data_IF_324802186561
#
_entry.id   IF_324802186561
#
_cell.length_a   1.000
_cell.length_b   1.000
_cell.length_c   1.000
_cell.angle_alpha   90.00
_cell.angle_beta   90.00
_cell.angle_gamma   90.00
#
_symmetry.space_group_name_H-M   'P 1'
#
loop_
_entity.id
_entity.type
_entity.pdbx_description
1 polymer ?
#
# COMPACT_ATOMS: atom_id res chain seq x y z
N UNK A 1 17.50 26.85 -8.84
CA UNK A 1 16.20 26.41 -8.74
C UNK A 1 15.65 26.86 -10.10
N UNK A 2 14.67 25.97 -11.07
CA UNK A 2 14.16 25.83 -11.98
C UNK A 2 12.34 25.54 -11.60
N UNK A 3 11.67 26.49 -10.87
CA UNK A 3 10.36 26.20 -11.13
C UNK A 3 9.77 27.19 -11.85
N UNK A 4 8.56 26.74 -13.13
CA UNK A 4 7.83 27.55 -13.61
C UNK A 4 6.49 28.43 -12.64
N UNK A 5 6.14 27.77 -11.81
CA UNK A 5 4.99 28.42 -10.72
C UNK A 5 6.18 29.79 -10.16
N UNK A 6 5.13 30.43 -9.64
CA UNK A 6 5.26 31.12 -8.13
C UNK A 6 5.62 30.59 -6.99
N UNK A 7 4.77 29.23 -6.51
CA UNK A 7 4.88 28.75 -5.54
C UNK A 7 5.70 27.45 -5.51
N UNK A 8 6.63 27.17 -4.97
CA UNK A 8 7.25 25.71 -4.87
C UNK A 8 6.89 24.84 -4.07
N UNK A 9 6.77 23.71 -4.95
CA UNK A 9 5.96 21.91 -3.90
C UNK A 9 5.36 20.89 -5.55
N UNK A 10 5.11 21.96 -6.82
CA UNK A 10 4.78 21.08 -7.63
C UNK A 10 2.91 20.52 -7.50
N UNK A 11 2.85 19.57 -7.49
CA UNK A 11 1.63 18.38 -7.09
C UNK A 11 1.18 18.29 -5.70
N UNK A 12 2.23 18.68 -4.58
CA UNK A 12 2.07 19.17 -3.11
C UNK A 12 1.94 20.19 -2.64
N UNK A 13 1.24 21.34 -3.54
CA UNK A 13 1.56 22.54 -3.09
C UNK A 13 -0.08 22.58 -2.70
N UNK A 14 -0.44 23.68 -1.26
CA UNK A 14 -1.58 23.95 -0.51
C UNK A 14 -1.74 25.53 -0.39
N UNK A 15 -3.12 25.24 -1.45
CA UNK A 15 -3.81 26.98 -2.15
C UNK A 15 -4.73 26.96 -1.21
N UNK A 16 -5.11 28.51 -0.82
CA UNK A 16 -5.97 29.07 -0.54
C UNK A 16 -7.11 29.49 -1.48
N UNK A 17 -7.68 28.41 -2.03
CA UNK A 17 -8.98 28.41 -3.56
C UNK A 17 -9.94 29.69 -2.61
N UNK A 18 -10.28 29.46 -1.57
CA UNK A 18 -11.37 30.47 -0.40
C UNK A 18 -10.49 30.94 0.71
N UNK A 19 -11.30 32.40 1.02
CA UNK A 19 -10.09 32.69 1.98
C UNK A 19 -10.98 32.10 3.16
N UNK A 20 -9.55 31.75 3.78
CA UNK A 20 -9.39 31.51 5.58
C UNK A 20 -9.72 30.20 5.55
N UNK A 21 -9.35 29.34 4.47
CA UNK A 21 -9.20 27.57 3.88
C UNK A 21 -8.39 27.17 3.44
N UNK A 22 -7.39 26.57 3.92
CA UNK A 22 -6.11 25.89 2.71
C UNK A 22 -6.23 24.72 2.36
N UNK A 23 -6.18 24.25 1.19
CA UNK A 23 -6.69 23.36 0.45
C UNK A 23 -5.31 22.36 -0.23
N UNK A 24 -4.91 21.38 -0.17
CA UNK A 24 -3.92 20.27 -0.54
C UNK A 24 -4.67 20.02 -2.05
N UNK A 25 -4.24 20.52 -3.40
CA UNK A 25 -4.96 20.83 -4.50
C UNK A 25 -4.44 19.12 -5.25
N UNK A 26 -3.44 18.68 -5.18
CA UNK A 26 -3.05 17.14 -5.52
C UNK A 26 -2.42 16.26 -4.88
N UNK A 27 -1.86 16.36 -4.11
CA UNK A 27 -1.23 15.23 -2.93
C UNK A 27 -1.54 15.70 -1.86
N UNK A 28 -2.57 15.11 -1.13
CA UNK A 28 -2.97 15.33 0.04
C UNK A 28 -2.61 13.51 1.01
N UNK A 29 -2.22 12.60 0.39
CA UNK A 29 -1.93 11.28 0.85
C UNK A 29 -0.35 11.02 0.70
N UNK A 30 0.53 10.86 1.34
CA UNK A 30 1.85 10.21 1.59
C UNK A 30 1.83 8.84 2.14
N UNK A 31 1.90 8.01 1.52
CA UNK A 31 2.02 6.25 1.26
C UNK A 31 3.43 5.42 0.97
N UNK A 32 3.95 6.57 -0.20
CA UNK A 32 5.34 5.76 -0.47
C UNK A 32 6.59 6.39 -0.07
N UNK A 33 6.61 7.48 0.64
CA UNK A 33 7.46 8.23 1.22
C UNK A 33 8.53 7.52 1.85
N UNK A 34 9.68 6.57 1.68
CA UNK A 34 10.60 5.98 2.19
C UNK A 34 10.96 6.81 3.84
N UNK A 35 10.91 5.68 5.16
CA UNK A 35 11.54 6.53 6.49
C UNK A 35 12.74 6.56 6.51
N UNK A 36 13.54 5.91 5.37
CA UNK A 36 15.10 6.71 5.01
C UNK A 36 15.21 7.86 4.44
N UNK A 37 14.27 8.35 3.70
CA UNK A 37 14.55 9.74 3.12
C UNK A 37 13.77 10.88 3.96
N UNK A 38 13.47 10.23 5.37
CA UNK A 38 12.89 11.25 5.98
C UNK A 38 13.93 11.63 7.25
N UNK A 39 14.39 10.51 7.57
CA UNK A 39 15.77 10.68 8.41
C UNK A 39 16.61 11.41 7.69
N UNK A 40 17.19 10.91 6.46
CA UNK A 40 18.11 11.66 6.08
C UNK A 40 18.09 13.04 5.44
N UNK A 41 16.72 13.53 5.10
CA UNK A 41 16.62 14.77 5.32
C UNK A 41 16.02 15.46 6.20
N UNK A 42 16.10 14.95 7.13
CA UNK A 42 15.88 15.20 8.41
C UNK A 42 14.31 16.21 9.24
N UNK A 43 13.24 16.01 7.87
CA UNK A 43 12.35 16.47 7.65
C UNK A 43 11.13 16.70 9.10
N UNK A 44 10.54 15.89 9.72
CA UNK A 44 10.30 16.16 11.47
C UNK A 44 11.01 17.37 12.13
N UNK A 45 12.50 18.04 11.77
CA UNK A 45 12.84 19.24 11.97
C UNK A 45 12.15 20.21 11.12
N UNK A 46 12.38 20.29 10.40
CA UNK A 46 11.34 20.93 9.49
C UNK A 46 10.17 20.81 9.52
N UNK A 47 9.50 20.39 10.44
CA UNK A 47 8.04 20.45 10.52
C UNK A 47 6.95 19.65 9.83
N UNK A 48 7.24 18.69 9.24
CA UNK A 48 6.94 17.42 8.71
C UNK A 48 6.21 16.80 9.57
N UNK A 49 4.58 16.99 9.52
CA UNK A 49 3.97 15.58 10.74
C UNK A 49 3.24 14.97 9.84
N UNK A 50 3.23 13.68 10.10
CA UNK A 50 2.75 12.12 9.32
C UNK A 50 1.33 12.21 10.49
N UNK A 51 0.53 12.54 9.92
CA UNK A 51 -1.11 12.10 10.71
C UNK A 51 -1.65 10.97 10.32
N UNK A 52 -1.69 9.83 10.79
CA UNK A 52 -2.13 8.36 10.44
C UNK A 52 -3.60 8.47 9.91
N UNK A 53 -4.09 7.81 8.81
CA UNK A 53 -5.04 7.66 8.49
C UNK A 53 -6.29 6.46 9.56
N UNK A 54 -6.97 6.33 10.52
CA UNK A 54 -7.38 6.03 11.21
C UNK A 54 -8.69 5.23 10.62
N UNK A 55 -9.01 6.31 9.86
CA UNK A 55 -10.33 5.46 9.19
C UNK A 55 -10.87 5.32 8.00
N UNK A 56 -11.56 5.36 7.01
CA UNK A 56 -11.95 5.25 6.00
C UNK A 56 -13.80 4.32 5.91
N UNK A 57 -14.20 5.18 5.15
CA UNK A 57 -15.88 4.99 5.34
C UNK A 57 -16.32 4.80 3.52
N UNK A 58 -16.23 3.90 3.08
CA UNK A 58 -16.98 3.36 1.33
C UNK A 58 -18.44 3.50 1.46
N UNK A 59 -19.46 4.37 1.06
CA UNK A 59 -20.78 4.62 0.86
C UNK A 59 -21.28 3.57 0.30
N UNK A 60 -22.35 2.86 0.28
CA UNK A 60 -23.29 1.85 -0.36
C UNK A 60 -24.13 2.86 -1.42
N UNK A 61 -24.68 1.79 -1.89
CA UNK A 61 -26.05 2.70 -2.63
C UNK A 61 -27.39 2.16 -1.16
N UNK A 62 -28.18 2.55 -1.45
CA UNK A 62 -29.64 2.38 -0.14
C UNK A 62 -29.50 2.86 1.20
N UNK A 63 -28.37 3.79 1.45
CA UNK A 63 -28.27 4.49 2.71
C UNK A 63 -27.05 3.92 3.57
N UNK A 64 -26.24 2.44 2.92
CA UNK A 64 -25.58 1.62 4.36
C UNK A 64 -23.88 2.17 3.77
N UNK A 65 -23.36 1.32 4.74
CA UNK A 65 -21.91 1.97 4.77
C UNK A 65 -20.88 0.86 4.75
N UNK A 66 -19.75 0.75 4.50
CA UNK A 66 -18.34 -0.33 5.15
C UNK A 66 -17.56 1.05 5.62
N UNK A 67 -17.02 0.72 6.57
CA UNK A 67 -16.50 1.17 7.51
C UNK A 67 -14.74 0.42 7.67
N UNK A 68 -13.68 1.36 7.65
CA UNK A 68 -12.67 0.56 8.69
C UNK A 68 -12.74 1.36 9.16
N UNK A 69 -11.89 1.28 10.33
CA UNK A 69 -11.52 1.59 11.73
C UNK A 69 -10.30 1.15 11.85
N UNK A 70 -9.24 1.99 12.97
CA UNK A 70 -7.53 2.21 13.27
C UNK A 70 -7.93 0.45 14.47
N UNK A 71 -8.48 0.19 15.09
CA UNK A 71 -9.23 -0.85 15.71
C UNK A 71 -9.03 -2.27 14.96
N UNK A 72 -8.47 -2.77 14.91
CA UNK A 72 -8.67 -4.36 14.28
C UNK A 72 -10.48 -5.09 14.27
N UNK A 73 -10.19 -5.11 15.75
CA UNK A 73 -12.12 -5.64 16.41
C UNK A 73 -12.86 -4.82 15.84
N UNK A 74 -12.87 -3.61 15.73
CA UNK A 74 -14.23 -2.70 15.18
C UNK A 74 -13.86 -3.61 13.49
N UNK A 75 -13.12 -2.94 12.90
CA UNK A 75 -12.76 -3.32 11.61
C UNK A 75 -13.87 -4.60 11.38
N UNK A 76 -13.31 -5.85 11.88
CA UNK A 76 -13.49 -7.15 12.44
C UNK A 76 -15.58 -7.27 12.67
N UNK A 77 -15.62 -6.41 13.36
CA UNK A 77 -16.94 -6.05 14.00
C UNK A 77 -18.26 -5.76 12.07
N UNK A 78 -17.57 -4.99 11.49
CA UNK A 78 -18.29 -3.82 10.78
C UNK A 78 -17.80 -4.92 9.54
N UNK A 79 -17.11 -5.79 9.51
CA UNK A 79 -17.01 -7.20 8.28
C UNK A 79 -18.18 -8.19 8.16
N UNK A 80 -18.14 -8.56 9.77
CA UNK A 80 -19.09 -9.47 10.05
C UNK A 80 -20.65 -8.83 9.86
N UNK A 81 -20.97 -7.84 10.22
CA UNK A 81 -22.19 -7.10 9.65
C UNK A 81 -22.60 -7.07 8.38
N UNK A 82 -21.92 -7.21 7.74
CA UNK A 82 -22.13 -7.38 5.93
C UNK A 82 -21.49 -8.85 5.58
N UNK A 83 -21.06 -9.73 6.00
CA UNK A 83 -20.77 -11.18 5.69
C UNK A 83 -19.67 -12.16 6.78
N UNK A 84 -20.32 -12.57 7.98
CA UNK A 84 -19.75 -13.89 8.75
C UNK A 84 -18.29 -14.27 7.98
N UNK A 85 -18.72 -14.50 7.10
CA UNK A 85 -17.50 -15.54 6.10
C UNK A 85 -16.13 -14.79 6.25
N UNK A 86 -16.93 -13.76 5.48
CA UNK A 86 -15.56 -12.61 5.10
C UNK A 86 -14.89 -11.78 6.16
N UNK A 87 -16.03 -11.96 7.43
CA UNK A 87 -15.00 -11.54 8.89
C UNK A 87 -13.96 -12.34 9.65
N UNK A 88 -13.94 -13.95 8.95
CA UNK A 88 -12.34 -15.15 9.71
C UNK A 88 -11.84 -14.88 8.57
N UNK A 89 -12.22 -14.75 7.25
CA UNK A 89 -11.17 -14.65 6.35
C UNK A 89 -10.11 -13.81 6.04
N UNK A 90 -10.60 -12.31 6.43
CA UNK A 90 -9.94 -11.36 6.47
C UNK A 90 -9.14 -11.10 7.52
N UNK A 91 -9.26 -12.00 8.58
CA UNK A 91 -8.21 -12.16 9.75
C UNK A 91 -6.88 -13.29 8.98
N UNK A 92 -7.13 -14.24 8.36
CA UNK A 92 -6.24 -15.09 7.26
C UNK A 92 -5.50 -14.27 6.63
N UNK A 93 -6.15 -13.79 5.68
CA UNK A 93 -5.92 -13.06 4.80
C UNK A 93 -4.83 -12.02 4.88
N UNK A 94 -5.00 -11.28 6.08
CA UNK A 94 -4.12 -10.17 6.85
C UNK A 94 -2.99 -10.55 7.14
N UNK A 95 -2.48 -12.20 7.90
CA UNK A 95 -1.55 -12.87 8.42
C UNK A 95 -0.61 -13.38 7.11
N UNK A 96 -1.92 -13.72 6.46
CA UNK A 96 -0.60 -14.14 5.00
C UNK A 96 -0.29 -12.77 3.81
N UNK A 97 -0.72 -11.97 4.01
CA UNK A 97 -0.29 -10.73 3.33
C UNK A 97 1.08 -10.13 3.71
N UNK A 98 0.69 -10.04 5.29
CA UNK A 98 1.76 -9.82 5.82
C UNK A 98 3.54 -10.57 6.19
N UNK A 99 3.09 -11.98 5.99
CA UNK A 99 4.54 -12.97 5.79
C UNK A 99 4.32 -12.24 3.83
N UNK A 100 3.98 -12.48 3.18
CA UNK A 100 4.29 -12.21 1.90
C UNK A 100 4.91 -10.36 1.64
N UNK A 101 4.28 -9.72 2.38
CA UNK A 101 5.01 -8.37 2.62
C UNK A 101 6.85 -8.58 2.96
N UNK A 102 7.09 -9.12 4.33
CA UNK A 102 8.30 -9.55 4.70
C UNK A 102 9.18 -10.53 3.64
N UNK A 103 8.59 -10.98 2.84
CA UNK A 103 9.48 -11.75 1.70
C UNK A 103 9.99 -11.35 0.74
N UNK A 104 8.88 -9.92 0.45
CA UNK A 104 9.15 -9.49 -0.75
C UNK A 104 10.05 -8.01 -0.55
N UNK A 105 9.57 -7.52 0.68
CA UNK A 105 10.56 -6.26 0.73
C UNK A 105 11.97 -6.35 0.44
N UNK A 106 12.99 -7.33 1.07
CA UNK A 106 14.17 -7.09 0.35
C UNK A 106 14.85 -6.97 -0.52
N UNK A 107 13.66 -7.88 -1.76
CA UNK A 107 13.97 -8.24 -3.22
C UNK A 107 13.21 -6.46 -3.82
N UNK A 108 12.46 -5.39 -3.41
CA UNK A 108 12.35 -4.20 -3.59
C UNK A 108 13.07 -3.46 -3.42
N UNK A 109 14.00 -3.91 -2.59
CA UNK A 109 15.11 -3.11 -1.83
C UNK A 109 16.89 -3.26 -2.93
N UNK A 110 16.94 -4.34 -3.68
CA UNK A 110 17.51 -5.10 -4.23
C UNK A 110 18.10 -4.80 -5.80
N UNK A 111 19.21 -3.86 -5.88
CA UNK A 111 19.21 -3.50 -7.51
C UNK A 111 19.27 -4.98 -8.42
N UNK A 112 18.56 -5.07 -9.36
CA UNK A 112 17.98 -6.42 -9.94
C UNK A 112 19.29 -6.83 -10.53
N UNK A 113 20.28 -7.87 -10.39
CA UNK A 113 21.13 -8.52 -10.51
C UNK A 113 20.43 -8.69 -12.32
N UNK A 114 21.75 -8.87 -13.18
CA UNK A 114 22.00 -8.68 -14.48
C UNK A 114 22.00 -10.49 -14.79
N UNK A 115 20.91 -10.99 -15.12
CA UNK A 115 20.73 -12.77 -14.77
C UNK A 115 22.02 -13.25 -16.32
N UNK A 116 22.40 -12.08 -17.16
CA UNK A 116 23.67 -12.24 -18.25
C UNK A 116 25.09 -12.28 -17.96
N UNK A 117 24.94 -11.17 -16.72
CA UNK A 117 26.33 -11.18 -15.75
C UNK A 117 26.61 -12.47 -15.16
N UNK A 118 28.08 -12.92 -15.24
CA UNK A 118 28.60 -13.73 -14.26
C UNK A 118 29.42 -13.26 -13.57
N UNK A 119 29.24 -11.90 -13.40
CA UNK A 119 29.84 -11.09 -11.88
C UNK A 119 29.99 -11.48 -10.47
N UNK A 120 30.79 -12.33 -9.45
CA UNK A 120 30.74 -12.36 -8.76
C UNK A 120 29.41 -11.82 -7.74
N UNK A 121 29.41 -10.46 -7.88
CA UNK A 121 28.39 -9.70 -7.11
C UNK A 121 27.26 -10.78 -7.37
N UNK A 122 27.15 -10.71 -8.84
CA UNK A 122 25.36 -10.86 -9.55
C UNK A 122 25.14 -12.09 -8.78
N UNK A 123 26.18 -12.91 -9.06
CA UNK A 123 25.94 -14.32 -8.43
C UNK A 123 25.15 -14.63 -7.03
N UNK A 124 25.92 -13.57 -5.92
CA UNK A 124 25.98 -13.73 -4.70
C UNK A 124 24.54 -12.80 -4.58
N UNK A 125 23.92 -11.66 -5.20
CA UNK A 125 22.53 -10.79 -4.94
C UNK A 125 21.87 -12.33 -5.29
N UNK A 126 21.66 -13.35 -6.90
CA UNK A 126 21.00 -14.20 -7.03
C UNK A 126 20.88 -15.47 -6.02
N UNK A 127 21.79 -15.79 -5.56
CA UNK A 127 21.91 -16.70 -4.44
C UNK A 127 21.13 -16.16 -3.26
N UNK A 128 21.23 -15.05 -3.01
CA UNK A 128 20.40 -14.14 -1.72
C UNK A 128 18.93 -14.39 -2.19
N UNK A 129 18.70 -13.58 -2.85
CA UNK A 129 17.09 -14.15 -3.27
C UNK A 129 16.64 -15.46 -3.79
N UNK A 130 17.34 -16.52 -4.33
CA UNK A 130 17.10 -18.06 -4.44
C UNK A 130 16.81 -18.43 -3.07
N UNK A 131 17.38 -18.53 -2.27
CA UNK A 131 17.69 -19.16 -0.69
C UNK A 131 16.52 -17.74 -0.33
N UNK A 132 15.98 -16.95 -0.19
CA UNK A 132 15.09 -16.12 0.33
C UNK A 132 13.47 -16.37 -0.41
N UNK A 133 13.76 -16.87 -1.71
CA UNK A 133 12.28 -17.81 -2.42
C UNK A 133 12.61 -19.08 -1.66
N UNK A 134 13.76 -19.58 -1.60
CA UNK A 134 13.56 -20.96 -1.25
C UNK A 134 12.98 -21.29 0.35
N UNK A 135 13.19 -20.23 1.32
CA UNK A 135 12.65 -20.13 2.79
C UNK A 135 11.62 -20.00 3.02
N UNK A 136 10.37 -19.49 1.71
CA UNK A 136 8.99 -19.43 2.02
C UNK A 136 8.36 -20.70 2.37
N UNK A 137 9.12 -21.92 1.69
CA UNK A 137 8.21 -22.85 1.48
C UNK A 137 7.61 -22.76 0.37
N UNK A 138 7.05 -24.13 -0.07
CA UNK A 138 6.20 -24.32 -1.32
C UNK A 138 4.87 -23.48 -1.48
N UNK A 139 3.96 -24.18 -0.58
CA UNK A 139 2.75 -22.99 -0.07
C UNK A 139 2.48 -21.42 -0.39
N UNK A 140 3.65 -20.96 0.46
CA UNK A 140 3.65 -19.60 0.64
C UNK A 140 4.68 -19.11 -0.91
N UNK A 141 5.26 -19.97 -1.19
CA UNK A 141 5.50 -19.53 -2.81
C UNK A 141 4.67 -19.58 -3.72
N UNK A 142 3.90 -21.06 -3.83
CA UNK A 142 2.64 -20.46 -4.43
C UNK A 142 1.75 -19.26 -4.77
N UNK A 143 1.54 -19.02 -3.38
CA UNK A 143 0.52 -17.76 -2.63
C UNK A 143 1.07 -16.49 -3.38
N UNK A 144 2.50 -16.73 -3.32
CA UNK A 144 3.05 -14.94 -3.73
C UNK A 144 2.88 -15.36 -5.39
N UNK A 145 3.59 -16.61 -6.18
CA UNK A 145 3.41 -16.77 -7.79
C UNK A 145 1.75 -15.42 -8.13
N UNK A 146 1.09 -16.65 -7.39
CA UNK A 146 -0.23 -16.00 -7.54
C UNK A 146 -0.62 -14.72 -7.81
N UNK A 147 -0.19 -14.54 -6.37
CA UNK A 147 -0.19 -12.55 -5.94
C UNK A 147 0.95 -12.08 -7.15
N UNK A 148 1.78 -12.47 -7.87
CA UNK A 148 2.70 -11.43 -8.83
C UNK A 148 1.48 -11.23 -9.88
N UNK A 149 1.23 -12.75 -10.54
CA UNK A 149 0.56 -13.33 -11.57
C UNK A 149 -0.63 -12.93 -11.57
N UNK A 150 -1.44 -13.05 -10.78
CA UNK A 150 -3.19 -12.93 -11.33
C UNK A 150 -3.43 -11.36 -10.83
N UNK A 151 -4.39 -11.06 -11.27
CA UNK A 151 -5.16 -9.85 -11.34
C UNK A 151 -5.66 -9.58 -9.73
N UNK A 152 -5.47 -8.09 -9.13
CA UNK A 152 -6.03 -7.71 -7.59
C UNK A 152 -7.61 -8.64 -7.44
N UNK A 153 -8.40 -7.73 -8.88
CA UNK A 153 -9.73 -8.87 -8.38
C UNK A 153 -10.03 -10.06 -7.82
N UNK A 154 -9.75 -10.68 -9.19
CA UNK A 154 -10.08 -12.05 -9.16
C UNK A 154 -9.13 -12.90 -7.98
N UNK A 155 -7.41 -12.24 -7.72
CA UNK A 155 -7.27 -13.14 -6.13
C UNK A 155 -8.12 -12.25 -5.31
N UNK A 156 -8.77 -11.30 -4.85
CA UNK A 156 -9.89 -11.34 -3.97
C UNK A 156 -10.81 -12.21 -3.70
N UNK A 157 -11.39 -12.50 -5.53
CA UNK A 157 -12.29 -12.83 -5.10
C UNK A 157 -12.14 -14.42 -4.58
N UNK A 158 -11.29 -15.09 -4.99
CA UNK A 158 -10.93 -16.05 -4.37
C UNK A 158 -11.17 -16.59 -2.33
N UNK A 159 -11.11 -15.14 -1.55
CA UNK A 159 -11.15 -15.01 -0.57
C UNK A 159 -12.63 -14.25 0.24
N UNK A 160 -12.84 -13.17 -0.48
CA UNK A 160 -14.34 -12.79 0.00
C UNK A 160 -15.39 -12.80 -0.89
N UNK A 161 -16.73 -12.44 -0.62
CA UNK A 161 -18.01 -12.85 -1.18
C UNK A 161 -18.01 -11.07 -1.43
N UNK A 162 -18.00 -10.30 -0.33
CA UNK A 162 -18.85 -9.02 -0.26
C UNK A 162 -17.74 -8.24 -1.11
N UNK A 163 -18.56 -7.72 -2.44
CA UNK A 163 -17.90 -7.10 -3.22
C UNK A 163 -17.91 -5.41 -2.83
N UNK A 164 -18.76 -4.41 -2.00
CA UNK A 164 -17.79 -3.50 -1.75
C UNK A 164 -16.29 -3.79 -0.82
N UNK A 165 -16.39 -4.99 -0.04
CA UNK A 165 -14.85 -4.77 0.64
C UNK A 165 -13.69 -5.62 -0.53
N UNK A 166 -14.13 -5.80 -1.40
CA UNK A 166 -13.36 -6.29 -2.90
C UNK A 166 -13.06 -5.28 -3.64
N UNK A 167 -13.69 -4.24 -3.52
CA UNK A 167 -13.75 -2.89 -4.57
C UNK A 167 -12.44 -1.96 -3.55
N UNK A 168 -13.23 -1.57 -2.29
CA UNK A 168 -11.96 -1.39 -1.38
C UNK A 168 -10.80 -1.38 -0.97
N UNK A 169 -10.37 -2.67 -1.07
CA UNK A 169 -9.13 -3.68 -1.47
C UNK A 169 -8.61 -3.21 -2.86
N UNK A 170 -9.47 -4.11 -3.34
CA UNK A 170 -8.83 -3.38 -4.89
C UNK A 170 -8.37 -1.82 -5.14
N UNK A 171 -9.55 -1.35 -5.06
CA UNK A 171 -8.46 0.60 -5.39
C UNK A 171 -8.42 1.01 -4.47
N UNK A 172 -7.26 0.83 -3.34
CA UNK A 172 -6.60 0.65 -2.66
C UNK A 172 -5.13 0.20 -3.42
N UNK A 173 -5.29 -0.95 -3.74
CA UNK A 173 -4.31 -1.81 -4.35
C UNK A 173 -3.95 -0.42 -5.69
N UNK A 174 -4.68 -0.19 -6.39
CA UNK A 174 -4.47 0.74 -7.75
C UNK A 174 -3.79 2.01 -7.03
N UNK A 175 -3.40 2.61 -5.86
CA UNK A 175 -3.24 3.74 -5.67
C UNK A 175 -1.80 3.64 -5.84
N UNK A 176 -0.91 2.65 -6.40
CA UNK A 176 1.20 2.84 -6.39
C UNK A 176 0.85 3.75 -7.71
N UNK A 177 2.04 4.10 -8.04
CA UNK A 177 2.81 4.84 -8.75
C UNK A 177 2.97 4.90 -10.13
N UNK A 178 2.20 3.19 -10.65
CA UNK A 178 2.38 2.47 -11.61
C UNK A 178 0.99 2.32 -11.96
N UNK A 179 -0.30 2.84 -12.31
CA UNK A 179 -1.46 2.18 -12.09
C UNK A 179 -2.52 3.30 -13.45
N UNK A 180 -1.65 3.87 -14.20
CA UNK A 180 -2.95 3.98 -15.61
C UNK A 180 -3.01 3.00 -16.45
N UNK A 181 -3.84 2.10 -16.31
CA UNK A 181 -4.85 1.35 -16.75
C UNK A 181 -5.11 -0.57 -16.31
N UNK A 182 -6.30 -0.42 -16.37
CA UNK A 182 -6.96 -1.52 -17.03
C UNK A 182 -7.28 -2.47 -15.04
N UNK A 183 -8.81 -2.71 -14.72
CA UNK A 183 -9.25 -3.34 -13.93
C UNK A 183 -8.67 -5.29 -13.92
N UNK A 184 -8.66 -5.07 -14.61
CA UNK A 184 -8.14 -6.99 -14.85
C UNK A 184 -7.03 -6.98 -15.60
N UNK A 185 -5.63 -6.16 -15.31
CA UNK A 185 -4.13 -6.12 -16.05
C UNK A 185 -3.62 -6.88 -14.93
N UNK A 186 -2.75 -8.06 -15.15
CA UNK A 186 -1.77 -8.82 -14.40
C UNK A 186 -0.82 -8.27 -13.74
N UNK A 187 -0.89 -7.37 -12.74
CA UNK A 187 -0.01 -6.55 -12.17
C UNK A 187 -0.02 -6.11 -10.85
N UNK A 188 -0.42 -7.02 -10.13
CA UNK A 188 -0.79 -7.14 -8.29
C UNK A 188 0.66 -7.01 -7.42
N UNK A 189 1.33 -7.23 -8.33
CA UNK A 189 2.99 -6.74 -7.60
C UNK A 189 2.61 -5.42 -6.47
N UNK A 190 1.66 -4.67 -7.66
CA UNK A 190 1.54 -3.20 -6.80
C UNK A 190 0.46 -3.26 -5.53
N UNK A 191 0.40 -4.10 -5.91
CA UNK A 191 -0.99 -4.52 -4.60
C UNK A 191 -0.43 -4.80 -3.16
N UNK A 192 0.88 -5.74 -3.32
CA UNK A 192 1.51 -5.88 -2.10
C UNK A 192 2.51 -5.03 -1.87
N UNK A 193 2.75 -3.93 -2.20
CA UNK A 193 3.70 -2.74 -1.48
C UNK A 193 2.66 -1.57 -0.80
N UNK A 194 1.66 -1.52 -1.35
CA UNK A 194 0.65 -0.53 -1.10
C UNK A 194 -0.25 -1.10 0.41
N UNK A 195 -0.51 -2.29 0.11
CA UNK A 195 -1.08 -3.17 1.39
C UNK A 195 -0.14 -3.44 2.34
N UNK A 196 0.59 -3.98 2.37
CA UNK A 196 1.93 -3.99 3.43
C UNK A 196 2.65 -2.81 4.01
N UNK A 197 2.09 -1.65 3.50
CA UNK A 197 2.30 -0.41 3.95
C UNK A 197 1.22 0.16 4.68
N UNK A 198 -0.01 -0.01 3.99
CA UNK A 198 -1.34 0.05 5.08
C UNK A 198 -1.62 -0.38 5.74
N UNK A 199 -1.46 -1.65 5.94
CA UNK A 199 -1.88 -2.70 7.61
C UNK A 199 -1.11 -3.30 8.00
N UNK A 200 0.20 -3.45 7.87
CA UNK A 200 1.37 -3.98 8.71
C UNK A 200 1.64 -2.17 9.54
N UNK A 201 1.54 -2.90 11.13
CA UNK A 201 1.70 -1.82 11.82
C UNK A 201 3.14 -0.73 11.75
N UNK A 202 4.46 -1.36 11.31
CA UNK A 202 5.23 -0.94 11.01
C UNK A 202 5.12 0.04 9.66
N UNK A 203 3.90 0.35 9.03
CA UNK A 203 3.60 1.28 8.60
C UNK A 203 2.49 2.25 8.50
N UNK A 204 2.18 1.79 9.44
CA UNK A 204 0.94 2.97 9.78
C UNK A 204 1.30 4.27 10.14
N UNK A 205 2.79 5.13 9.63
CA UNK A 205 2.92 6.36 8.69
C UNK A 205 2.93 6.21 7.74
N UNK A 206 2.12 4.89 7.07
CA UNK A 206 2.51 4.96 5.57
C UNK A 206 1.13 5.35 4.77
N UNK A 207 0.01 6.14 5.41
CA UNK A 207 -1.27 6.62 4.76
C UNK A 207 -1.49 8.02 5.56
N UNK A 208 -0.48 9.05 5.10
CA UNK A 208 -0.68 9.97 6.13
C UNK A 208 -1.02 11.08 5.45
N UNK A 209 -1.97 12.00 5.81
CA UNK A 209 -1.70 13.53 5.62
C UNK A 209 -0.69 13.97 6.00
N UNK A 210 0.07 14.71 4.80
CA UNK A 210 1.23 15.95 5.00
C UNK A 210 0.31 17.15 5.46
N UNK A 211 0.63 17.39 6.52
CA UNK A 211 -0.52 18.61 6.89
C UNK A 211 1.15 19.25 7.16
N UNK A 212 1.30 20.69 6.55
CA UNK A 212 2.05 21.72 6.72
C UNK A 212 1.56 22.34 7.67
N UNK A 213 2.25 22.33 9.11
CA UNK A 213 1.68 23.42 9.98
C UNK A 213 2.72 24.94 9.88
N UNK A 214 1.68 26.29 9.78
CA UNK A 214 2.23 27.04 9.69
C UNK A 214 3.31 27.55 10.09
#
# INVERSE_FOLDING_TARGET
MLERRHVLGGAAVSEQIFPGFTFSVFSYVVSLLRPEIIRELELPRHGLQILPLESSITPLPGGDYYGTWGDPDQTRREIYRHSPRDAEASVQYSHLMYHMARAVKPILGLIPPDPTSLAPSDLKAMLRVGRQLRSLGREKFHALYKLLTMSSADYLEEWFEFEPLKATKSASASSGPTSVRARRAPRTCCCITTWVRSTVPFARGASARAATVP
#
